data_IF_246041431666
#
_entry.id   IF_246041431666
#
_cell.length_a   1.000
_cell.length_b   1.000
_cell.length_c   1.000
_cell.angle_alpha   90.00
_cell.angle_beta   90.00
_cell.angle_gamma   90.00
#
_symmetry.space_group_name_H-M   'P 1'
#
loop_
_entity.id
_entity.type
_entity.pdbx_description
1 polymer ?
#
# COMPACT_ATOMS: atom_id res chain seq x y z
N UNK A 1 5.89 -18.82 3.28
CA UNK A 1 7.09 -17.51 4.30
C UNK A 1 6.42 -16.96 4.74
N UNK A 2 6.54 -16.63 6.33
CA UNK A 2 5.26 -15.91 6.84
C UNK A 2 6.15 -14.74 7.44
N UNK A 3 6.98 -13.83 6.58
CA UNK A 3 7.67 -12.66 6.62
C UNK A 3 6.99 -11.63 7.64
N UNK A 4 6.96 -11.29 8.67
CA UNK A 4 6.42 -10.15 9.30
C UNK A 4 7.39 -9.22 9.58
N UNK A 5 6.84 -7.82 8.88
CA UNK A 5 7.93 -6.51 8.41
C UNK A 5 7.40 -5.51 9.38
N UNK A 6 8.48 -4.97 10.20
CA UNK A 6 8.42 -3.50 10.43
C UNK A 6 7.75 -2.87 9.43
N UNK A 7 7.53 -1.64 10.48
CA UNK A 7 7.40 -0.16 9.24
C UNK A 7 8.39 0.33 7.90
N UNK A 8 9.49 0.01 8.58
CA UNK A 8 10.77 0.24 7.68
C UNK A 8 11.13 -0.73 6.93
N UNK A 9 10.91 -2.01 7.06
CA UNK A 9 11.24 -3.08 6.00
C UNK A 9 9.65 -2.97 5.44
N UNK A 10 9.18 -3.13 5.84
CA UNK A 10 7.43 -2.62 4.73
C UNK A 10 8.01 -1.49 3.62
N UNK A 11 8.40 -0.25 3.82
CA UNK A 11 8.49 0.79 3.16
C UNK A 11 9.37 0.92 2.38
N UNK A 12 10.73 -0.44 2.61
CA UNK A 12 11.98 -0.41 2.19
C UNK A 12 11.47 -1.59 0.46
N UNK A 13 10.54 -2.27 0.94
CA UNK A 13 9.78 -3.58 0.16
C UNK A 13 9.02 -2.46 -1.01
N UNK A 14 8.17 -1.79 -0.51
CA UNK A 14 7.41 -0.92 -1.47
C UNK A 14 7.90 -0.21 -2.28
N UNK A 15 8.78 0.89 -1.73
CA UNK A 15 9.43 2.10 -2.31
C UNK A 15 9.96 1.78 -3.82
N UNK A 16 9.51 2.76 -4.87
CA UNK A 16 9.98 2.89 -6.05
C UNK A 16 11.42 3.58 -6.16
N UNK A 17 12.43 2.71 -6.77
CA UNK A 17 13.20 3.39 -6.94
C UNK A 17 13.67 4.94 -7.23
N UNK A 18 14.36 5.72 -6.38
CA UNK A 18 14.25 7.25 -6.28
C UNK A 18 13.15 8.31 -5.26
N UNK A 19 12.55 7.12 -4.89
CA UNK A 19 12.03 7.63 -3.54
C UNK A 19 12.61 7.34 -2.32
N UNK A 20 12.37 8.39 -1.49
CA UNK A 20 12.55 8.59 -0.49
C UNK A 20 12.15 7.59 1.00
N UNK A 21 12.75 7.08 1.89
CA UNK A 21 12.35 5.95 2.95
C UNK A 21 10.91 6.57 3.50
N UNK A 22 11.02 7.57 3.95
CA UNK A 22 10.14 8.44 5.09
C UNK A 22 8.79 8.68 4.14
N UNK A 23 8.81 9.16 2.94
CA UNK A 23 7.50 8.68 1.85
C UNK A 23 7.11 7.89 1.69
N UNK A 24 7.89 6.29 1.34
CA UNK A 24 7.00 5.15 1.42
C UNK A 24 6.35 4.67 3.09
N UNK A 25 7.62 5.43 3.92
CA UNK A 25 6.82 4.91 5.35
C UNK A 25 5.14 5.48 5.62
N UNK A 26 5.60 7.44 5.62
CA UNK A 26 4.20 7.92 5.26
C UNK A 26 2.56 7.18 4.56
N UNK A 27 3.44 6.71 3.49
CA UNK A 27 2.30 5.91 2.63
C UNK A 27 1.68 5.00 3.20
N UNK A 28 2.49 4.24 4.03
CA UNK A 28 2.12 2.68 4.37
C UNK A 28 1.14 3.20 5.93
N UNK A 29 1.59 4.41 6.90
CA UNK A 29 0.87 4.52 7.76
C UNK A 29 -0.70 5.20 7.48
N UNK A 30 -0.39 6.28 6.35
CA UNK A 30 -2.06 6.54 5.53
C UNK A 30 -3.05 5.32 5.36
N UNK A 31 -2.07 3.99 4.54
CA UNK A 31 -2.64 3.04 4.47
C UNK A 31 -3.50 2.68 5.75
N UNK A 32 -2.74 2.35 6.68
CA UNK A 32 -3.23 1.72 8.25
C UNK A 32 -4.87 2.87 8.94
N UNK A 33 -4.04 4.09 8.73
CA UNK A 33 -5.32 4.71 9.05
C UNK A 33 -6.56 4.85 8.56
N UNK A 34 -6.14 4.40 6.56
CA UNK A 34 -7.55 4.35 6.34
C UNK A 34 -8.02 3.33 6.57
N UNK A 35 -7.58 2.22 7.10
CA UNK A 35 -8.21 0.84 7.21
C UNK A 35 -7.66 0.22 6.36
N UNK A 36 -6.97 0.16 5.30
CA UNK A 36 -6.55 -0.66 4.06
C UNK A 36 -5.48 -1.71 4.14
N UNK A 37 -4.54 -1.23 5.50
CA UNK A 37 -3.90 -2.19 5.93
C UNK A 37 -3.75 -2.44 7.94
N UNK A 38 -3.88 -4.18 8.10
CA UNK A 38 -3.84 -4.17 9.35
C UNK A 38 -2.61 -4.39 10.42
N UNK A 39 -2.12 -3.92 10.33
CA UNK A 39 -0.78 -4.00 11.15
C UNK A 39 -0.87 -5.10 12.57
N UNK A 40 -0.45 -6.04 12.81
CA UNK A 40 -0.58 -7.20 14.00
C UNK A 40 0.99 -6.36 15.21
N UNK A 41 0.43 -6.52 16.13
CA UNK A 41 1.80 -5.28 17.20
C UNK A 41 2.84 -4.66 16.10
N UNK A 42 1.62 -3.81 15.77
CA UNK A 42 3.49 -3.23 14.68
C UNK A 42 4.35 -3.62 13.41
N UNK A 43 3.57 -4.60 13.24
CA UNK A 43 4.26 -5.66 12.01
C UNK A 43 3.13 -5.70 11.27
N UNK A 44 3.49 -5.52 9.70
CA UNK A 44 2.79 -5.86 8.72
C UNK A 44 3.52 -7.00 8.36
N UNK A 45 2.22 -7.61 7.41
CA UNK A 45 2.55 -9.24 6.99
C UNK A 45 2.71 -8.95 5.80
N UNK A 46 3.88 -9.10 5.05
CA UNK A 46 4.15 -9.21 3.60
C UNK A 46 3.55 -9.17 2.78
N UNK A 47 2.64 -10.13 2.69
CA UNK A 47 1.43 -10.74 1.67
C UNK A 47 0.34 -9.44 1.34
N UNK A 48 -0.25 -8.87 2.64
CA UNK A 48 -1.32 -7.81 2.90
C UNK A 48 -0.78 -6.95 2.34
N UNK A 49 0.51 -6.29 2.78
CA UNK A 49 1.47 -5.35 2.44
C UNK A 49 1.32 -5.01 0.47
N UNK A 50 1.58 -6.24 -0.13
CA UNK A 50 1.54 -6.59 -1.76
C UNK A 50 0.65 -6.36 -2.22
N UNK A 51 -0.82 -7.13 -1.54
CA UNK A 51 -1.99 -6.92 -1.60
C UNK A 51 -2.63 -5.70 -1.74
N UNK A 52 -2.35 -4.70 -0.46
CA UNK A 52 -2.68 -3.68 -0.74
C UNK A 52 -2.22 -2.39 -1.65
N UNK A 53 -0.38 -2.85 -1.87
CA UNK A 53 -0.01 -1.69 -2.69
C UNK A 53 -0.08 -2.37 -4.21
N UNK A 54 -0.85 -3.06 -4.39
CA UNK A 54 -1.29 -3.81 -5.68
C UNK A 54 -2.61 -2.79 -6.26
N UNK A 55 -3.70 -3.33 -5.07
CA UNK A 55 -4.57 -2.37 -4.84
C UNK A 55 -4.76 -1.19 -5.23
N UNK A 56 -4.00 -0.32 -4.28
CA UNK A 56 -3.52 1.07 -4.54
C UNK A 56 -3.29 1.79 -5.61
N UNK A 57 -1.89 0.94 -6.54
CA UNK A 57 -1.79 0.89 -7.77
C UNK A 57 -2.36 1.04 -8.92
N UNK A 58 -3.23 -0.06 -8.34
CA UNK A 58 -5.17 -0.30 -9.59
C UNK A 58 -5.39 1.17 -9.18
N UNK A 59 -5.74 1.67 -8.26
CA UNK A 59 -6.38 3.12 -8.19
C UNK A 59 -6.02 4.23 -8.99
N UNK A 60 -4.89 4.28 -8.80
CA UNK A 60 -4.07 5.00 -9.16
C UNK A 60 -3.91 5.40 -10.89
N UNK A 61 -3.92 4.12 -11.26
CA UNK A 61 -3.61 3.94 -12.87
C UNK A 61 -4.84 4.05 -13.55
N UNK A 62 -6.22 3.62 -13.08
CA UNK A 62 -7.22 3.38 -14.24
C UNK A 62 -7.82 4.81 -13.83
N UNK A 63 -7.71 5.74 -15.10
CA UNK A 63 -8.61 6.81 -15.38
C UNK A 63 -9.95 5.93 -15.04
N UNK A 64 -11.06 6.72 -14.35
CA UNK A 64 -12.66 6.83 -14.24
C UNK A 64 -12.83 7.12 -15.77
N UNK A 65 -12.78 5.75 -16.83
CA UNK A 65 -13.89 5.80 -17.57
C UNK A 65 -15.66 6.23 -16.88
N UNK A 66 -16.11 7.33 -16.53
CA UNK A 66 -17.47 7.05 -16.20
C UNK A 66 -18.14 6.48 -17.82
N UNK A 67 -17.89 5.08 -17.89
CA UNK A 67 -18.83 4.65 -18.83
C UNK A 67 -20.38 4.51 -18.54
N UNK A 68 -20.41 5.52 -19.44
CA UNK A 68 -22.01 6.29 -19.65
C UNK A 68 -22.49 5.20 -19.90
N UNK A 69 -24.12 4.94 -19.28
CA UNK A 69 -25.09 4.35 -19.81
C UNK A 69 -26.11 4.71 -18.91
N UNK A 70 -27.27 5.78 -18.76
CA UNK A 70 -28.49 6.07 -19.92
C UNK A 70 -29.39 6.27 -19.42
N UNK A 71 -30.23 7.30 -19.64
CA UNK A 71 -31.55 7.45 -20.00
C UNK A 71 -31.58 9.17 -20.46
#
# INVERSE_FOLDING_TARGET
MKTWLTLTEAAERIRAEGTALASAERRIRRWIEAGELAPLAGRVRTADLLATEKKMRSRRGRPRKNAQIGN
#
